data_IF_237029743577
#
_entry.id   IF_237029743577
#
_cell.length_a   1.000
_cell.length_b   1.000
_cell.length_c   1.000
_cell.angle_alpha   90.00
_cell.angle_beta   90.00
_cell.angle_gamma   90.00
#
_symmetry.space_group_name_H-M   'P 1'
#
loop_
_entity.id
_entity.type
_entity.pdbx_description
1 polymer ?
#
# COMPACT_ATOMS: atom_id res chain seq x y z
N UNK A 1 15.51 -7.50 23.88
CA UNK A 1 15.14 -7.21 23.08
C UNK A 1 15.79 -5.77 22.85
N UNK A 2 16.78 -5.84 22.01
CA UNK A 2 17.59 -4.54 22.30
C UNK A 2 17.15 -3.37 21.44
N UNK A 3 15.80 -3.35 20.12
CA UNK A 3 15.50 -2.62 19.43
C UNK A 3 14.41 -2.73 19.51
N UNK A 4 12.92 -1.78 19.47
CA UNK A 4 11.86 -2.06 19.19
C UNK A 4 11.16 -0.77 18.20
N UNK A 5 10.33 -1.00 16.85
CA UNK A 5 10.39 -0.28 16.00
C UNK A 5 8.69 -0.29 15.60
N UNK A 6 7.96 0.39 15.68
CA UNK A 6 6.82 0.46 15.70
C UNK A 6 6.09 0.72 13.85
N UNK A 7 5.54 -0.43 13.99
CA UNK A 7 4.76 -0.54 12.40
C UNK A 7 3.01 0.21 11.98
N UNK A 8 2.51 0.68 13.23
CA UNK A 8 1.23 0.91 12.69
C UNK A 8 1.04 2.37 14.16
N UNK A 9 0.07 2.89 13.57
CA UNK A 9 -0.27 4.03 14.41
C UNK A 9 -0.46 4.24 15.89
N UNK A 10 -1.14 2.38 16.35
CA UNK A 10 -1.50 2.17 17.04
C UNK A 10 -0.16 1.84 18.17
N UNK A 11 0.78 1.59 17.37
CA UNK A 11 1.38 1.13 18.06
C UNK A 11 2.96 2.57 18.42
N UNK A 12 2.27 3.38 17.52
CA UNK A 12 3.20 4.85 18.01
C UNK A 12 2.68 5.34 19.04
N UNK A 13 1.47 5.88 19.36
CA UNK A 13 0.85 5.89 19.91
C UNK A 13 0.79 5.61 21.67
N UNK A 14 0.83 4.25 21.46
CA UNK A 14 0.99 3.38 22.93
C UNK A 14 2.31 3.53 23.49
N UNK A 15 3.32 3.16 22.36
CA UNK A 15 5.35 3.05 22.79
C UNK A 15 5.23 4.64 23.23
N UNK A 16 5.28 5.72 22.22
CA UNK A 16 5.50 7.07 22.94
C UNK A 16 4.73 7.56 24.13
N UNK A 17 4.20 6.93 24.70
CA UNK A 17 3.83 6.97 25.83
C UNK A 17 4.32 6.24 27.10
N UNK A 18 4.75 5.17 26.85
CA UNK A 18 5.81 3.93 27.49
C UNK A 18 7.62 3.92 26.93
N UNK A 19 8.11 5.02 26.28
CA UNK A 19 9.64 4.15 25.90
C UNK A 19 10.21 3.88 26.96
N UNK A 20 9.85 5.14 28.20
CA UNK A 20 11.31 4.91 29.24
C UNK A 20 10.41 3.53 29.87
N UNK A 21 9.48 2.64 29.60
CA UNK A 21 9.51 1.72 30.72
C UNK A 21 10.10 0.66 29.83
N UNK A 22 10.16 0.89 28.56
CA UNK A 22 11.02 -0.29 27.97
C UNK A 22 12.69 0.36 27.84
N UNK A 23 12.89 1.50 28.21
CA UNK A 23 14.19 1.75 27.92
C UNK A 23 15.32 1.40 29.89
N UNK A 24 13.55 1.26 30.92
CA UNK A 24 14.25 0.41 31.94
C UNK A 24 14.74 -0.56 32.06
N UNK A 25 14.43 -1.48 31.14
CA UNK A 25 14.77 -2.78 30.95
C UNK A 25 15.72 -2.85 29.60
N UNK A 26 16.47 -2.16 29.05
CA UNK A 26 17.40 -1.89 28.38
C UNK A 26 16.87 -2.15 27.02
N UNK A 27 15.60 -1.65 26.31
CA UNK A 27 15.18 -1.95 25.06
C UNK A 27 14.74 -0.23 24.32
N UNK A 28 15.57 0.17 23.82
CA UNK A 28 15.39 1.07 22.99
C UNK A 28 14.12 1.14 22.08
N UNK A 29 13.10 2.43 22.02
CA UNK A 29 12.30 2.07 21.25
C UNK A 29 12.55 3.76 20.39
N UNK A 30 12.34 3.00 19.09
CA UNK A 30 13.12 3.75 18.29
C UNK A 30 11.28 4.97 17.68
N UNK A 31 11.05 5.82 17.79
CA UNK A 31 9.64 6.44 17.84
C UNK A 31 9.48 7.71 17.50
N UNK A 32 8.69 8.40 17.16
CA UNK A 32 8.79 9.65 17.45
C UNK A 32 8.07 9.97 18.67
N UNK A 33 8.63 10.86 19.22
CA UNK A 33 8.12 11.98 20.38
C UNK A 33 6.56 11.46 20.38
N UNK A 34 5.52 11.42 21.02
CA UNK A 34 4.15 11.79 21.58
C UNK A 34 3.28 13.44 20.87
N UNK A 35 4.05 14.14 20.75
CA UNK A 35 3.93 15.74 20.16
C UNK A 35 3.83 15.75 18.52
N UNK A 36 4.58 14.77 18.03
CA UNK A 36 5.26 14.56 16.27
C UNK A 36 3.22 13.28 16.12
N UNK A 37 3.55 11.98 16.69
CA UNK A 37 2.59 11.52 16.82
C UNK A 37 1.31 11.76 16.53
N UNK A 38 0.91 12.65 17.68
CA UNK A 38 -0.04 13.60 17.64
C UNK A 38 -0.67 14.55 16.52
N UNK A 39 0.66 15.21 16.17
CA UNK A 39 0.73 16.31 14.79
C UNK A 39 0.03 15.19 13.34
N UNK A 40 0.83 13.84 13.47
CA UNK A 40 0.46 13.53 12.27
C UNK A 40 -0.56 12.38 12.17
N UNK A 41 -0.94 12.69 13.45
CA UNK A 41 -2.47 11.61 13.33
C UNK A 41 -3.60 12.69 12.77
N UNK A 42 -3.59 13.77 13.72
CA UNK A 42 -4.67 15.19 13.10
C UNK A 42 -4.50 15.65 11.97
N UNK A 43 -5.46 15.23 10.46
CA UNK A 43 -4.94 15.90 9.31
C UNK A 43 -4.90 17.31 9.51
N UNK A 44 -6.05 17.98 9.97
CA UNK A 44 -6.13 20.05 10.15
C UNK A 44 -4.68 20.37 10.59
N UNK A 45 -3.87 19.74 11.35
CA UNK A 45 -2.67 19.90 11.76
C UNK A 45 -1.75 19.88 10.98
N UNK A 46 -1.70 18.20 10.68
CA UNK A 46 -0.63 18.16 9.43
C UNK A 46 -0.65 19.00 8.13
N UNK A 47 -2.01 19.50 7.53
CA UNK A 47 -2.09 20.57 6.56
C UNK A 47 -1.79 21.80 7.04
N UNK A 48 -1.82 22.43 8.13
CA UNK A 48 -1.27 23.29 8.78
C UNK A 48 0.10 23.72 8.77
N UNK A 49 0.75 22.58 9.16
CA UNK A 49 1.87 22.02 9.71
C UNK A 49 2.99 22.12 8.04
N UNK A 50 2.40 21.44 6.92
CA UNK A 50 3.00 22.10 5.42
C UNK A 50 3.02 23.28 5.17
N UNK A 51 1.91 24.11 5.27
CA UNK A 51 1.95 25.32 4.98
C UNK A 51 2.57 26.26 5.45
N UNK A 52 2.73 26.02 7.04
CA UNK A 52 4.28 26.45 7.49
C UNK A 52 5.52 26.29 6.98
N UNK A 53 5.67 25.23 6.78
CA UNK A 53 6.86 24.86 6.02
C UNK A 53 7.08 25.09 4.80
N UNK A 54 6.46 26.14 4.51
CA UNK A 54 6.23 27.12 2.85
C UNK A 54 5.84 25.79 1.76
N UNK A 55 4.90 24.89 2.13
CA UNK A 55 4.40 23.55 1.35
C UNK A 55 3.14 23.98 1.02
N UNK A 56 3.07 23.09 -0.14
CA UNK A 56 1.20 23.18 -0.71
C UNK A 56 0.99 21.94 0.42
N UNK A 57 -0.52 22.21 0.79
CA UNK A 57 -1.39 21.22 1.25
C UNK A 57 -2.72 21.47 0.86
N UNK A 58 -3.41 20.47 0.54
CA UNK A 58 -5.09 20.68 -0.19
C UNK A 58 -5.09 21.45 0.87
N UNK A 59 -6.19 22.63 0.64
CA UNK A 59 -7.16 23.22 1.20
C UNK A 59 -8.37 22.42 2.22
N UNK A 60 -8.30 22.28 3.43
CA UNK A 60 -9.04 21.53 4.38
C UNK A 60 -10.01 23.00 5.35
N UNK A 61 -11.33 22.30 5.22
CA UNK A 61 -12.28 22.98 6.04
C UNK A 61 -13.34 22.09 6.48
N UNK A 62 -14.06 22.30 7.63
CA UNK A 62 -14.67 21.96 8.59
C UNK A 62 -15.83 21.82 8.23
N UNK A 63 -16.81 23.27 7.91
CA UNK A 63 -17.87 23.11 7.36
C UNK A 63 -18.31 23.19 5.89
N UNK A 64 -19.35 22.34 5.61
CA UNK A 64 -19.68 22.80 4.21
C UNK A 64 -20.07 24.21 3.86
N UNK A 65 -20.11 25.01 4.31
CA UNK A 65 -20.59 26.42 4.02
C UNK A 65 -19.35 27.50 3.53
N UNK A 66 -18.08 26.71 4.23
CA UNK A 66 -16.73 27.63 3.79
C UNK A 66 -16.32 26.61 2.79
N UNK A 67 -16.82 25.77 2.12
CA UNK A 67 -16.07 25.25 0.89
C UNK A 67 -16.43 25.92 -0.38
N UNK A 68 -15.46 26.47 -0.71
CA UNK A 68 -15.60 27.12 -2.49
C UNK A 68 -14.78 26.79 -3.69
N UNK A 69 -14.07 25.44 -3.17
CA UNK A 69 -13.38 25.34 -4.13
C UNK A 69 -13.73 24.42 -5.00
N UNK A 70 -15.00 24.30 -5.32
CA UNK A 70 -15.76 23.25 -6.75
C UNK A 70 -15.43 21.96 -6.63
N UNK A 71 -15.98 20.74 -6.98
CA UNK A 71 -16.26 19.45 -7.25
C UNK A 71 -15.59 19.01 -8.34
N UNK A 72 -14.88 17.62 -8.61
CA UNK A 72 -15.22 16.48 -7.37
C UNK A 72 -15.10 17.51 -5.90
N UNK A 73 -15.04 16.70 -4.56
CA UNK A 73 -14.32 17.32 -3.33
C UNK A 73 -14.59 16.17 -2.26
N UNK A 74 -13.84 16.14 -1.36
CA UNK A 74 -13.33 14.74 -0.98
C UNK A 74 -13.80 14.81 0.75
N UNK A 75 -14.65 14.48 1.15
CA UNK A 75 -15.25 14.21 2.27
C UNK A 75 -14.98 13.68 2.87
N UNK A 76 -14.32 13.87 4.28
CA UNK A 76 -13.89 13.01 5.29
C UNK A 76 -14.78 12.88 6.54
N UNK A 77 -15.21 11.52 7.09
CA UNK A 77 -15.94 11.66 8.22
C UNK A 77 -14.56 11.31 9.28
N UNK A 78 -14.79 11.86 10.47
CA UNK A 78 -14.01 12.00 11.27
C UNK A 78 -14.65 11.08 12.89
N UNK A 79 -14.20 10.66 13.64
CA UNK A 79 -14.30 10.02 14.66
C UNK A 79 -14.03 11.37 16.10
N UNK A 80 -14.06 11.37 17.45
CA UNK A 80 -14.40 12.08 18.38
C UNK A 80 -12.66 12.60 18.60
N UNK A 81 -11.56 11.77 17.86
CA UNK A 81 -10.05 12.23 18.14
C UNK A 81 -9.58 12.71 16.96
N UNK A 82 -10.73 13.01 15.61
CA UNK A 82 -10.55 13.50 14.38
C UNK A 82 -9.52 12.50 13.71
N UNK A 83 -9.56 10.93 13.63
CA UNK A 83 -9.19 10.34 12.83
C UNK A 83 -9.79 9.87 11.94
N UNK A 84 -9.64 9.44 10.80
CA UNK A 84 -10.44 9.29 9.85
C UNK A 84 -11.04 8.23 9.64
N UNK A 85 -12.61 7.94 9.89
CA UNK A 85 -13.43 6.98 9.37
C UNK A 85 -13.57 6.55 8.63
N UNK A 86 -14.30 7.50 7.37
CA UNK A 86 -14.45 7.10 6.21
C UNK A 86 -14.04 8.76 4.79
N UNK A 87 -13.90 8.39 4.05
CA UNK A 87 -13.57 9.17 2.96
C UNK A 87 -15.25 8.79 1.75
N UNK A 88 -15.52 10.07 1.52
CA UNK A 88 -16.56 10.19 0.24
C UNK A 88 -16.24 10.62 -0.55
N UNK A 89 -16.35 10.76 -2.04
CA UNK A 89 -16.11 11.50 -3.24
C UNK A 89 -17.54 12.26 -3.28
N UNK A 90 -17.60 13.95 -3.07
CA UNK A 90 -18.70 14.40 -3.64
C UNK A 90 -18.72 15.56 -4.67
N UNK A 91 -19.82 15.14 -5.60
CA UNK A 91 -19.59 15.46 -6.78
C UNK A 91 -20.35 16.88 -7.19
N UNK A 92 -21.35 16.80 -6.14
CA UNK A 92 -22.15 18.55 -6.07
C UNK A 92 -22.93 19.12 -4.93
N UNK A 93 -22.90 20.30 -4.93
CA UNK A 93 -23.27 21.00 -3.06
C UNK A 93 -24.85 20.40 -3.06
N UNK A 94 -25.44 19.48 -3.84
CA UNK A 94 -26.25 18.66 -2.67
C UNK A 94 -26.10 17.66 -2.53
N UNK A 95 -25.00 16.90 -2.75
CA UNK A 95 -24.40 15.77 -2.03
C UNK A 95 -23.78 16.10 -0.74
N UNK A 96 -22.72 17.15 -1.04
CA UNK A 96 -22.18 17.99 0.41
C UNK A 96 -23.20 18.10 1.30
N UNK A 97 -24.20 19.03 0.87
CA UNK A 97 -25.48 19.33 1.65
C UNK A 97 -26.10 18.33 2.86
N UNK A 98 -26.13 17.10 2.07
CA UNK A 98 -26.34 15.88 2.54
C UNK A 98 -25.57 15.13 3.49
N UNK A 99 -24.53 15.22 3.01
CA UNK A 99 -23.64 14.83 3.84
C UNK A 99 -23.33 15.10 5.13
N UNK A 100 -23.06 17.08 4.97
CA UNK A 100 -22.95 17.70 6.23
C UNK A 100 -23.71 17.48 6.87
N UNK A 101 -25.09 17.07 6.95
CA UNK A 101 -26.32 17.23 7.58
C UNK A 101 -26.17 15.91 8.78
N UNK A 102 -25.62 15.06 7.92
CA UNK A 102 -25.82 14.01 8.75
C UNK A 102 -24.12 13.13 9.27
N UNK A 103 -23.19 14.15 9.40
CA UNK A 103 -22.09 13.96 10.41
C UNK A 103 -21.67 14.81 10.73
N UNK A 104 -21.62 14.63 12.22
CA UNK A 104 -21.32 15.90 12.86
C UNK A 104 -19.41 16.54 13.04
N UNK A 105 -18.97 15.60 12.82
CA UNK A 105 -17.29 15.89 13.04
C UNK A 105 -16.96 15.49 11.58
N UNK A 106 -16.44 16.22 10.21
CA UNK A 106 -15.86 16.17 9.26
C UNK A 106 -14.71 17.31 8.83
N UNK A 107 -14.39 16.89 7.47
CA UNK A 107 -13.38 17.65 7.10
C UNK A 107 -13.69 17.89 5.32
N UNK A 108 -13.83 18.78 4.62
CA UNK A 108 -13.86 18.45 3.33
C UNK A 108 -12.82 19.25 3.02
N UNK A 109 -12.11 18.71 1.75
CA UNK A 109 -11.14 19.32 0.86
C UNK A 109 -11.06 18.79 -0.82
N UNK A 110 -10.58 20.00 -1.44
CA UNK A 110 -10.59 19.12 -3.16
C UNK A 110 -10.07 18.08 -3.41
N UNK A 111 -10.99 17.74 -4.21
CA UNK A 111 -10.20 16.10 -4.86
C UNK A 111 -9.11 16.81 -5.83
N UNK A 112 -8.09 16.12 -5.64
CA UNK A 112 -6.82 16.44 -6.25
C UNK A 112 -6.73 14.74 -7.55
N UNK A 113 -6.80 15.47 -8.36
CA UNK A 113 -5.95 14.11 -9.50
C UNK A 113 -4.69 13.93 -9.82
N UNK A 114 -3.95 13.26 -9.42
CA UNK A 114 -2.57 13.07 -10.44
C UNK A 114 -1.77 11.88 -9.75
N UNK A 115 -0.55 12.27 -9.51
CA UNK A 115 0.85 10.82 -9.09
C UNK A 115 0.64 10.92 -8.00
N UNK A 116 0.60 9.70 -7.20
CA UNK A 116 0.87 9.87 -5.96
C UNK A 116 2.69 9.59 -5.92
N UNK A 117 2.96 10.11 -4.38
CA UNK A 117 4.75 9.85 -4.35
C UNK A 117 4.40 9.57 -2.70
N UNK A 118 5.34 8.76 -2.41
CA UNK A 118 5.96 8.50 -1.02
C UNK A 118 7.09 8.37 -1.03
N UNK A 119 7.74 9.09 0.35
CA UNK A 119 8.76 9.89 0.69
C UNK A 119 9.40 8.82 1.81
N UNK A 120 10.01 7.88 2.04
CA UNK A 120 11.00 7.38 2.55
C UNK A 120 11.76 8.68 3.61
N UNK A 121 11.51 8.28 4.57
CA UNK A 121 12.81 9.08 5.28
C UNK A 121 12.93 8.21 6.35
N UNK A 122 14.60 8.13 6.46
CA UNK A 122 15.49 7.99 8.09
C UNK A 122 16.02 8.55 8.66
N UNK A 123 15.99 9.43 10.01
CA UNK A 123 17.11 10.35 10.92
C UNK A 123 17.42 9.54 11.57
N UNK A 124 18.19 10.15 12.40
CA UNK A 124 19.70 10.17 13.48
C UNK A 124 18.75 10.65 14.46
N UNK A 125 18.93 9.79 15.76
CA UNK A 125 18.25 10.54 17.19
C UNK A 125 18.19 12.06 17.45
N UNK A 126 18.68 13.14 16.58
CA UNK A 126 18.90 14.29 16.72
C UNK A 126 18.15 14.87 15.32
N UNK A 127 17.38 14.29 14.83
CA UNK A 127 16.42 14.39 13.91
C UNK A 127 17.51 15.02 12.25
N UNK A 128 18.54 14.34 12.20
CA UNK A 128 19.51 14.71 11.05
C UNK A 128 18.95 13.63 10.20
N UNK A 129 18.78 13.85 8.91
CA UNK A 129 18.47 12.61 7.98
C UNK A 129 19.85 12.07 7.86
N UNK A 130 19.25 10.86 7.01
CA UNK A 130 20.75 9.58 7.08
C UNK A 130 20.06 9.48 5.30
N UNK A 131 18.33 9.11 5.09
CA UNK A 131 18.09 8.92 3.84
C UNK A 131 16.30 9.36 3.40
N UNK A 132 17.06 9.53 2.35
CA UNK A 132 15.25 10.51 1.77
C UNK A 132 14.79 9.52 0.60
N UNK A 133 14.46 9.48 0.14
CA UNK A 133 13.81 8.53 -1.02
C UNK A 133 12.49 8.48 -1.36
N UNK A 134 12.42 9.51 -2.83
CA UNK A 134 10.79 9.38 -3.08
C UNK A 134 10.53 8.48 -4.03
N UNK A 135 9.33 7.47 -4.02
CA UNK A 135 9.49 6.61 -4.59
C UNK A 135 7.40 6.98 -5.08
N UNK A 136 7.09 6.58 -6.77
CA UNK A 136 6.42 6.83 -7.57
C UNK A 136 5.55 5.40 -7.18
N UNK A 137 4.01 5.92 -6.71
CA UNK A 137 3.26 4.58 -6.82
C UNK A 137 2.73 4.30 -8.05
N UNK A 138 2.23 3.36 -8.52
CA UNK A 138 2.44 2.72 -9.86
C UNK A 138 0.68 2.42 -9.84
N UNK A 139 -0.01 2.38 -10.63
CA UNK A 139 -1.02 1.67 -10.68
C UNK A 139 -1.35 0.73 -11.51
N UNK A 140 -1.57 -0.55 -11.23
CA UNK A 140 -1.61 -1.88 -12.13
C UNK A 140 -2.97 -2.25 -12.39
N UNK A 141 -2.92 -2.35 -14.16
CA UNK A 141 -4.26 -2.24 -14.42
C UNK A 141 -5.29 -4.16 -13.99
N UNK A 142 -6.56 -3.47 -12.92
CA UNK A 142 -6.97 -5.50 -12.61
C UNK A 142 -5.95 -5.99 -11.59
N UNK A 143 -5.63 -5.61 -10.95
CA UNK A 143 -4.85 -6.18 -9.57
C UNK A 143 -5.02 -5.23 -8.55
N UNK A 144 -5.19 -5.87 -7.42
CA UNK A 144 -4.70 -5.04 -6.29
C UNK A 144 -3.19 -4.54 -5.56
N UNK A 145 -2.49 -5.51 -6.33
CA UNK A 145 -0.91 -5.39 -6.29
C UNK A 145 -0.19 -4.00 -6.38
N UNK A 146 0.06 -3.65 -5.28
CA UNK A 146 1.12 -2.48 -5.21
C UNK A 146 2.23 -2.73 -6.24
N UNK A 147 2.55 -1.50 -6.76
CA UNK A 147 4.00 -1.27 -7.88
C UNK A 147 4.08 0.01 -7.69
N UNK A 148 5.54 0.32 -7.09
CA UNK A 148 6.40 1.39 -7.10
C UNK A 148 7.52 1.48 -7.72
N UNK A 149 8.29 2.80 -8.06
CA UNK A 149 8.97 2.73 -8.55
C UNK A 149 9.69 3.84 -7.62
N UNK A 150 11.15 3.67 -7.36
CA UNK A 150 12.21 4.76 -6.93
C UNK A 150 11.96 5.76 -7.81
N UNK A 151 12.13 6.86 -7.23
CA UNK A 151 12.23 8.31 -8.52
C UNK A 151 13.43 9.19 -7.70
N UNK A 152 14.13 9.54 -8.98
CA UNK A 152 15.25 10.50 -8.82
C UNK A 152 14.58 11.75 -8.66
N UNK A 153 14.21 12.66 -7.63
CA UNK A 153 13.23 13.63 -8.00
C UNK A 153 14.01 14.83 -6.94
N UNK A 154 15.19 15.51 -7.10
CA UNK A 154 15.44 16.74 -6.02
C UNK A 154 14.75 17.79 -5.56
N UNK A 155 13.84 17.94 -6.46
CA UNK A 155 12.72 19.26 -6.05
C UNK A 155 12.26 18.39 -5.11
N UNK A 156 11.71 17.20 -4.63
CA UNK A 156 10.62 16.32 -3.41
C UNK A 156 11.60 16.22 -2.49
N UNK A 157 12.98 16.17 -2.68
CA UNK A 157 14.12 15.82 -1.65
C UNK A 157 14.02 17.74 -1.08
N UNK A 158 14.26 18.42 -1.59
CA UNK A 158 14.80 19.72 -1.08
C UNK A 158 12.88 20.11 -0.22
N UNK A 159 12.49 19.63 -1.03
CA UNK A 159 10.69 19.70 -0.03
C UNK A 159 10.54 19.19 1.13
N UNK A 160 10.92 18.04 1.38
CA UNK A 160 10.80 16.89 2.49
C UNK A 160 12.11 17.25 3.08
N UNK A 161 12.94 17.75 2.82
CA UNK A 161 14.08 18.85 3.70
C UNK A 161 13.68 19.87 4.45
N UNK A 162 12.83 20.49 3.72
CA UNK A 162 12.10 21.45 5.12
C UNK A 162 11.50 20.98 6.03
N UNK A 163 10.50 19.83 5.64
CA UNK A 163 9.91 19.32 6.57
C UNK A 163 10.51 18.60 7.88
N UNK A 164 11.59 17.84 7.62
CA UNK A 164 12.30 17.44 8.24
C UNK A 164 13.51 18.28 9.21
N UNK A 165 13.88 19.48 8.61
CA UNK A 165 14.10 20.68 9.37
C UNK A 165 13.33 21.05 10.35
N UNK A 166 12.19 21.07 10.33
CA UNK A 166 11.09 21.78 11.12
C UNK A 166 10.82 20.61 12.29
N UNK A 167 10.76 19.26 11.81
CA UNK A 167 9.97 18.45 12.51
C UNK A 167 11.06 17.59 13.39
N UNK A 168 12.28 17.58 12.96
CA UNK A 168 13.01 16.79 13.47
C UNK A 168 12.84 15.52 13.93
N UNK A 169 12.37 14.91 13.28
CA UNK A 169 11.88 13.00 13.32
C UNK A 169 13.24 12.38 13.72
N UNK A 170 13.07 11.50 14.60
CA UNK A 170 14.02 10.23 14.71
C UNK A 170 13.28 8.50 14.31
N UNK A 171 13.99 8.06 13.36
CA UNK A 171 13.98 6.89 12.92
C UNK A 171 13.51 7.28 11.70
N UNK A 172 12.08 6.31 11.63
CA UNK A 172 11.39 6.42 10.20
C UNK A 172 10.16 7.27 10.34
N UNK A 173 10.04 7.72 8.87
CA UNK A 173 8.58 8.25 8.85
C UNK A 173 8.29 7.93 7.38
N UNK A 174 7.56 8.14 6.41
CA UNK A 174 6.80 8.31 4.87
C UNK A 174 5.86 9.39 5.13
N UNK A 175 6.35 10.10 4.20
CA UNK A 175 5.72 11.75 3.64
C UNK A 175 5.16 11.26 2.68
N UNK A 176 3.61 11.82 2.44
CA UNK A 176 2.95 11.26 1.28
C UNK A 176 2.82 12.69 0.85
N UNK A 177 2.70 13.04 -0.82
CA UNK A 177 2.47 13.79 -1.79
C UNK A 177 1.97 13.26 -3.15
N UNK A 178 1.03 14.25 -3.56
CA UNK A 178 0.64 14.05 -4.44
C UNK A 178 1.11 15.44 -5.68
N UNK A 179 1.30 15.32 -6.82
CA UNK A 179 1.96 15.72 -8.19
C UNK A 179 0.38 15.62 -9.08
N UNK A 180 -0.23 17.20 -9.03
CA UNK A 180 -1.41 17.38 -9.77
C UNK A 180 -0.96 16.82 -10.89
N UNK A 181 -1.66 16.46 -11.73
CA UNK A 181 -1.52 16.33 -13.03
C UNK A 181 -1.74 17.57 -14.18
N UNK A 182 -2.37 18.39 -13.90
CA UNK A 182 -2.73 19.36 -15.02
C UNK A 182 -1.91 20.76 -14.22
N UNK A 183 -1.47 21.26 -13.32
CA UNK A 183 -0.81 21.72 -12.75
C UNK A 183 0.97 21.45 -12.55
N UNK A 184 1.39 20.94 -12.38
CA UNK A 184 2.54 19.60 -12.10
C UNK A 184 2.85 20.15 -10.58
N UNK A 185 1.91 20.94 -9.77
CA UNK A 185 1.92 21.62 -8.33
C UNK A 185 1.88 20.09 -7.50
N UNK A 186 3.11 19.88 -6.28
CA UNK A 186 3.11 19.31 -5.46
C UNK A 186 2.33 19.67 -4.23
N UNK A 187 0.98 18.68 -4.00
CA UNK A 187 0.60 18.84 -2.78
C UNK A 187 1.00 17.37 -1.61
N UNK A 188 1.60 18.30 -0.50
CA UNK A 188 1.51 17.40 0.45
C UNK A 188 0.52 16.89 1.17
N UNK A 189 0.08 15.63 1.62
CA UNK A 189 -1.00 15.47 2.38
C UNK A 189 -1.09 15.08 3.71
N UNK A 190 -0.38 14.19 3.82
CA UNK A 190 -0.06 13.23 5.18
C UNK A 190 1.30 12.81 5.40
N UNK A 191 1.92 12.17 6.91
CA UNK A 191 2.91 12.08 7.49
C UNK A 191 2.63 10.67 8.30
N UNK A 192 3.58 9.96 8.26
CA UNK A 192 3.62 8.44 8.74
C UNK A 192 4.76 8.66 9.90
N UNK A 193 4.72 8.49 11.40
CA UNK A 193 5.95 8.53 11.90
C UNK A 193 6.23 7.20 12.41
N UNK A 194 6.29 6.13 11.55
CA UNK A 194 6.99 4.25 11.37
C UNK A 194 6.67 3.90 9.79
N UNK A 195 7.97 2.58 10.56
CA UNK A 195 8.35 2.15 8.92
C UNK A 195 6.71 1.41 8.19
N UNK A 196 6.81 2.19 7.47
CA UNK A 196 5.84 1.57 6.15
C UNK A 196 6.28 0.35 5.65
N UNK A 197 5.13 -0.72 5.33
CA UNK A 197 5.74 -1.73 4.68
C UNK A 197 6.08 -1.52 3.55
N UNK A 198 5.82 -0.41 2.69
CA UNK A 198 6.33 0.08 1.48
C UNK A 198 7.84 0.31 1.41
N UNK A 199 8.28 0.61 2.56
CA UNK A 199 9.40 1.83 2.68
C UNK A 199 10.31 0.31 2.08
N UNK A 200 10.29 -1.20 2.27
CA UNK A 200 11.17 -1.61 1.94
C UNK A 200 11.46 -2.07 0.62
N UNK A 201 11.03 -0.83 -0.37
CA UNK A 201 11.40 -0.66 -2.03
C UNK A 201 12.67 0.50 -1.95
N UNK A 202 12.26 1.32 -1.11
CA UNK A 202 13.84 2.25 -0.65
C UNK A 202 15.07 1.43 0.07
N UNK A 203 15.02 0.46 0.97
CA UNK A 203 15.87 -0.66 1.37
C UNK A 203 16.22 -1.22 0.32
N UNK A 204 15.62 -2.26 -0.32
CA UNK A 204 16.12 -2.71 -1.35
C UNK A 204 16.76 -2.26 -2.60
N UNK A 205 16.74 -0.98 -2.79
CA UNK A 205 17.52 0.05 -3.60
C UNK A 205 18.48 0.62 -3.27
N UNK A 206 19.16 0.70 -1.92
CA UNK A 206 19.89 0.93 -1.66
C UNK A 206 19.89 1.74 -0.40
N UNK A 207 18.67 2.70 0.40
CA UNK A 207 18.63 3.00 1.12
C UNK A 207 18.89 2.39 2.44
N UNK A 208 19.32 1.43 2.96
CA UNK A 208 19.74 0.80 3.87
C UNK A 208 19.38 1.10 5.52
N UNK A 209 18.04 1.77 5.43
CA UNK A 209 17.84 2.58 6.93
C UNK A 209 17.55 1.31 8.13
N UNK A 210 17.90 -0.27 8.24
CA UNK A 210 17.69 -0.62 9.06
C UNK A 210 19.15 -1.06 9.44
N UNK A 211 19.86 -1.04 8.60
CA UNK A 211 21.80 -0.09 9.20
C UNK A 211 22.09 0.51 9.79
N UNK A 212 21.44 1.50 8.78
CA UNK A 212 21.72 3.07 9.85
C UNK A 212 20.58 2.90 11.05
N UNK A 213 19.65 2.39 11.52
CA UNK A 213 19.46 1.88 12.83
C UNK A 213 20.23 1.55 13.78
N UNK A 214 20.91 0.00 13.07
CA UNK A 214 21.54 -0.61 13.83
C UNK A 214 23.20 0.28 14.05
N UNK A 215 23.76 1.52 13.48
CA UNK A 215 24.82 1.93 13.11
C UNK A 215 24.15 2.84 14.39
N UNK A 216 23.58 3.42 14.41
CA UNK A 216 22.58 4.67 15.18
C UNK A 216 22.80 4.12 16.98
N UNK A 217 22.23 3.03 16.97
CA UNK A 217 22.50 2.52 18.38
C UNK A 217 23.66 1.89 18.36
N UNK A 218 24.61 1.53 18.08
CA UNK A 218 26.09 1.31 18.44
C UNK A 218 26.55 2.94 18.42
N UNK A 219 26.05 3.97 18.78
CA UNK A 219 26.79 5.47 18.77
C UNK A 219 27.22 5.51 18.08
N UNK A 220 27.31 4.87 16.45
CA UNK A 220 27.68 5.74 15.29
C UNK A 220 26.68 5.94 13.73
N UNK A 221 26.09 7.11 14.33
CA UNK A 221 25.38 8.14 13.32
C UNK A 221 25.63 8.32 11.99
N UNK A 222 24.88 7.96 10.98
CA UNK A 222 25.70 7.90 9.69
C UNK A 222 25.06 9.51 9.29
N UNK A 223 25.76 10.06 8.31
CA UNK A 223 25.49 11.14 7.77
C UNK A 223 24.99 11.01 6.62
N UNK A 224 23.87 12.47 6.27
CA UNK A 224 22.89 11.76 5.14
C UNK A 224 23.75 11.59 4.02
N UNK A 225 22.96 10.40 3.01
CA UNK A 225 23.91 9.78 1.83
C UNK A 225 22.75 10.15 0.64
N UNK A 226 22.91 11.47 -0.40
CA UNK A 226 21.82 12.01 -1.32
C UNK A 226 22.14 10.42 -2.23
N UNK A 227 20.76 10.50 -2.96
CA UNK A 227 20.69 9.74 -4.09
C UNK A 227 21.01 8.31 -3.83
N UNK A 228 21.22 7.89 -2.39
CA UNK A 228 21.63 6.54 -1.42
C UNK A 228 20.98 5.11 -2.09
N UNK A 229 19.49 5.26 -3.07
CA UNK A 229 18.75 4.37 -3.48
C UNK A 229 18.48 4.52 -4.98
N UNK A 230 18.60 3.13 -5.71
CA UNK A 230 19.22 3.50 -7.28
C UNK A 230 17.39 3.32 -7.75
N UNK A 231 17.51 4.42 -8.31
CA UNK A 231 16.27 4.57 -9.28
C UNK A 231 15.99 3.77 -10.67
N UNK A 232 16.94 3.43 -10.53
CA UNK A 232 16.29 1.83 -11.73
C UNK A 232 15.57 0.70 -11.12
N UNK A 233 15.19 0.73 -9.81
CA UNK A 233 14.63 -0.51 -9.05
C UNK A 233 12.67 -0.04 -9.05
N UNK A 234 12.49 -1.21 -9.83
CA UNK A 234 10.52 -1.07 -9.33
C UNK A 234 10.32 -2.72 -8.60
N UNK A 235 9.51 -2.46 -7.31
CA UNK A 235 9.00 -2.98 -6.80
C UNK A 235 7.42 -3.30 -6.99
N UNK A 236 7.38 -4.60 -7.04
CA UNK A 236 5.94 -5.28 -7.42
C UNK A 236 5.69 -6.07 -6.01
N UNK A 237 4.47 -5.92 -5.24
CA UNK A 237 4.19 -7.21 -4.49
C UNK A 237 3.33 -7.73 -5.13
N UNK A 238 3.02 -9.24 -4.70
CA UNK A 238 2.44 -10.31 -5.30
C UNK A 238 2.01 -10.66 -3.90
N UNK A 239 0.70 -11.47 -3.94
CA UNK A 239 0.37 -12.50 -2.65
C UNK A 239 0.83 -13.71 -3.35
N UNK A 240 1.20 -14.46 -2.32
CA UNK A 240 1.56 -16.07 -2.19
C UNK A 240 0.69 -17.15 -1.28
N UNK A 241 -0.12 -17.57 -2.11
CA UNK A 241 -0.13 -18.91 -0.87
C UNK A 241 0.80 -20.06 -1.51
N UNK A 242 1.13 -20.80 0.28
CA UNK A 242 1.93 -22.24 0.58
C UNK A 242 0.62 -22.59 1.12
N UNK A 243 0.69 -24.06 0.77
CA UNK A 243 0.15 -25.61 1.01
C UNK A 243 0.79 -26.30 1.81
N UNK A 244 0.14 -26.07 3.34
CA UNK A 244 1.12 -27.18 4.27
C UNK A 244 0.92 -28.18 4.33
N UNK A 245 1.36 -29.43 4.87
CA UNK A 245 1.07 -30.48 5.53
C UNK A 245 0.68 -30.49 6.86
N UNK A 246 0.53 -31.47 7.78
CA UNK A 246 -0.45 -31.44 8.76
C UNK A 246 1.00 -31.57 9.76
N UNK A 247 1.93 -31.73 8.97
CA UNK A 247 3.45 -31.35 10.42
C UNK A 247 3.91 -29.84 9.91
N UNK A 248 2.96 -28.55 9.41
CA UNK A 248 3.51 -27.50 9.27
C UNK A 248 4.43 -27.43 7.80
N UNK A 249 4.85 -28.71 7.38
CA UNK A 249 5.66 -28.49 5.92
C UNK A 249 5.36 -28.45 4.90
N UNK A 250 5.89 -27.19 3.80
CA UNK A 250 5.58 -27.32 2.18
C UNK A 250 4.98 -28.19 2.01
N UNK A 251 3.65 -28.56 1.22
CA UNK A 251 3.18 -29.64 0.24
C UNK A 251 4.15 -29.25 -1.24
N UNK A 252 4.35 -28.32 -1.35
CA UNK A 252 4.80 -28.10 -2.60
C UNK A 252 5.93 -27.04 -2.69
N UNK A 253 7.18 -27.23 -2.70
CA UNK A 253 8.36 -26.38 -2.77
C UNK A 253 8.35 -25.70 -4.19
N UNK A 254 7.88 -24.29 -4.12
CA UNK A 254 8.31 -23.22 -5.21
C UNK A 254 9.84 -22.96 -5.24
N UNK A 255 10.25 -23.69 -5.96
CA UNK A 255 11.76 -23.64 -5.88
C UNK A 255 11.96 -22.47 -6.90
N UNK A 256 12.88 -21.15 -6.80
CA UNK A 256 13.40 -20.41 -8.13
C UNK A 256 13.12 -20.70 -9.50
N UNK A 257 12.68 -20.18 -10.16
CA UNK A 257 12.72 -20.77 -11.71
C UNK A 257 13.48 -21.19 -12.38
N UNK A 258 14.89 -20.36 -11.87
CA UNK A 258 16.23 -20.80 -12.28
C UNK A 258 16.59 -22.25 -11.84
N UNK A 259 16.44 -22.57 -10.48
CA UNK A 259 16.60 -23.89 -10.38
C UNK A 259 16.12 -24.99 -10.68
N UNK A 260 14.52 -24.83 -10.87
CA UNK A 260 13.68 -25.70 -11.48
C UNK A 260 14.16 -26.04 -12.97
N UNK A 261 14.91 -25.25 -13.87
CA UNK A 261 15.25 -25.14 -15.33
C UNK A 261 16.44 -24.94 -15.91
N UNK A 262 17.22 -24.96 -14.80
CA UNK A 262 18.63 -24.47 -14.93
C UNK A 262 18.84 -23.81 -15.75
N UNK A 263 18.32 -22.56 -16.10
CA UNK A 263 18.34 -21.47 -17.30
C UNK A 263 19.80 -20.56 -17.17
N UNK A 264 20.12 -20.17 -17.83
CA UNK A 264 21.27 -20.16 -18.13
C UNK A 264 21.57 -18.37 -17.79
N UNK A 265 22.37 -18.38 -17.21
CA UNK A 265 23.03 -16.80 -16.50
C UNK A 265 22.72 -15.53 -16.97
N UNK A 266 23.10 -15.64 -18.35
CA UNK A 266 22.45 -14.33 -19.39
C UNK A 266 21.11 -14.12 -18.74
N UNK A 267 19.98 -15.11 -19.31
CA UNK A 267 18.64 -15.05 -19.24
C UNK A 267 17.86 -14.32 -17.82
N UNK A 268 17.80 -12.68 -18.30
CA UNK A 268 17.28 -12.02 -16.85
C UNK A 268 15.76 -12.09 -17.19
N UNK A 269 14.91 -12.91 -17.82
CA UNK A 269 13.37 -13.04 -18.02
C UNK A 269 13.15 -13.65 -18.95
N UNK A 270 12.07 -14.73 -18.53
CA UNK A 270 11.42 -15.51 -19.04
C UNK A 270 9.68 -15.42 -19.04
N UNK A 271 9.35 -15.44 -20.27
CA UNK A 271 7.67 -14.84 -20.42
C UNK A 271 7.32 -15.85 -20.63
N UNK A 272 5.89 -16.64 -19.76
CA UNK A 272 5.35 -17.78 -20.51
C UNK A 272 3.32 -17.67 -20.65
N UNK A 273 3.36 -17.79 -21.83
CA UNK A 273 1.20 -18.23 -21.99
C UNK A 273 1.23 -19.18 -20.74
N UNK A 274 -0.18 -18.74 -19.76
CA UNK A 274 -0.01 -19.70 -19.26
C UNK A 274 -1.20 -20.99 -19.61
N UNK A 275 -2.20 -20.37 -20.02
CA UNK A 275 -2.87 -21.34 -21.01
C UNK A 275 -2.07 -22.38 -22.15
N UNK A 276 -2.51 -23.63 -22.01
CA UNK A 276 -1.79 -23.95 -23.13
C UNK A 276 -0.09 -24.60 -22.81
N UNK A 277 0.26 -23.84 -22.05
CA UNK A 277 1.62 -23.65 -22.38
C UNK A 277 2.21 -24.24 -21.17
N UNK A 278 1.50 -23.67 -19.46
CA UNK A 278 2.56 -24.28 -18.47
C UNK A 278 1.58 -25.61 -18.26
N UNK A 279 0.06 -25.13 -18.16
CA UNK A 279 -0.64 -26.44 -18.21
C UNK A 279 -1.54 -26.54 -19.30
N UNK A 280 -2.25 -27.88 -19.08
CA UNK A 280 -3.20 -27.95 -20.58
C UNK A 280 -4.62 -27.23 -20.11
N UNK A 281 -5.55 -26.06 -20.93
CA UNK A 281 -6.22 -26.08 -20.12
C UNK A 281 -7.49 -26.74 -20.24
N UNK A 282 -7.52 -27.57 -20.91
CA UNK A 282 -8.15 -28.52 -21.24
C UNK A 282 -8.34 -29.45 -19.93
N UNK A 283 -7.18 -30.39 -19.49
CA UNK A 283 -7.22 -30.59 -18.44
C UNK A 283 -7.75 -29.95 -17.48
N UNK A 284 -7.37 -28.82 -17.26
CA UNK A 284 -7.83 -27.89 -16.00
C UNK A 284 -8.96 -27.67 -16.07
N UNK A 285 -9.69 -27.45 -17.11
CA UNK A 285 -11.30 -27.25 -17.16
C UNK A 285 -12.26 -28.90 -16.79
N UNK A 286 -11.52 -29.65 -17.35
CA UNK A 286 -12.63 -30.73 -16.84
C UNK A 286 -11.95 -31.51 -15.38
N UNK A 287 -11.25 -30.83 -15.18
CA UNK A 287 -10.73 -31.25 -13.29
C UNK A 287 -11.79 -30.51 -12.61
N UNK A 288 -12.65 -28.94 -12.83
CA UNK A 288 -13.11 -28.69 -12.67
C UNK A 288 -15.12 -29.03 -12.81
N UNK A 289 -15.07 -30.15 -14.13
CA UNK A 289 -16.30 -30.82 -13.64
C UNK A 289 -16.56 -31.96 -12.97
N UNK A 290 -15.22 -32.26 -12.40
CA UNK A 290 -15.09 -33.43 -11.48
C UNK A 290 -16.12 -32.95 -9.75
N UNK A 291 -15.53 -31.36 -9.56
CA UNK A 291 -16.40 -30.26 -8.77
C UNK A 291 -17.45 -30.35 -8.79
N UNK A 292 -18.36 -29.89 -9.94
CA UNK A 292 -19.37 -29.79 -10.56
C UNK A 292 -20.65 -31.49 -10.39
N UNK A 293 -19.66 -32.10 -11.07
CA UNK A 293 -20.20 -33.83 -10.53
C UNK A 293 -20.77 -34.11 -8.90
N UNK A 294 -19.51 -33.15 -8.44
CA UNK A 294 -19.88 -33.75 -6.76
C UNK A 294 -21.14 -32.61 -6.31
N UNK A 295 -21.10 -32.12 -7.03
CA UNK A 295 -22.20 -30.36 -6.36
C UNK A 295 -23.67 -30.84 -7.11
N UNK A 296 -23.69 -31.69 -7.96
CA UNK A 296 -24.80 -31.74 -8.34
C UNK A 296 -24.88 -33.63 -9.23
N UNK A 297 -25.21 -34.14 -8.03
CA UNK A 297 -25.18 -35.46 -8.09
C UNK A 297 -26.36 -36.29 -8.80
N UNK A 298 -27.32 -35.33 -9.06
CA UNK A 298 -28.92 -35.59 -9.03
C UNK A 298 -28.90 -35.68 -11.37
N UNK A 299 -28.05 -34.75 -11.42
CA UNK A 299 -27.59 -34.64 -12.87
C UNK A 299 -26.60 -35.92 -13.13
N UNK A 300 -27.44 -37.41 -13.93
CA UNK A 300 -26.86 -38.55 -14.58
C UNK A 300 -25.80 -38.17 -15.50
N UNK A 301 -24.45 -38.79 -15.00
CA UNK A 301 -23.37 -38.95 -16.22
C UNK A 301 -22.97 -37.56 -16.06
N UNK A 302 -22.98 -36.53 -15.32
CA UNK A 302 -22.66 -35.01 -15.75
C UNK A 302 -21.64 -34.39 -16.18
N UNK A 303 -20.68 -35.43 -15.45
CA UNK A 303 -18.99 -35.45 -16.02
C UNK A 303 -19.17 -35.55 -17.63
N UNK A 304 -19.78 -36.65 -18.24
CA UNK A 304 -19.03 -36.98 -19.89
C UNK A 304 -19.55 -35.86 -20.73
N UNK A 305 -20.95 -35.41 -19.74
CA UNK A 305 -21.70 -34.66 -21.01
C UNK A 305 -21.17 -33.14 -20.51
N UNK A 306 -20.38 -32.81 -20.04
CA UNK A 306 -19.69 -31.44 -20.25
C UNK A 306 -18.62 -31.77 -20.43
N UNK A 307 -18.04 -32.92 -20.69
CA UNK A 307 -16.58 -33.34 -21.81
C UNK A 307 -17.12 -33.13 -22.74
N UNK A 308 -18.81 -33.93 -23.21
CA UNK A 308 -18.58 -34.06 -24.87
C UNK A 308 -19.30 -32.42 -24.84
N UNK A 309 -19.68 -31.66 -24.02
CA UNK A 309 -20.06 -30.08 -24.93
C UNK A 309 -18.87 -29.46 -24.63
N UNK A 310 -17.42 -29.35 -24.62
CA UNK A 310 -16.38 -28.66 -24.85
C UNK A 310 -14.94 -29.38 -25.78
N UNK A 311 -15.65 -30.45 -26.16
CA UNK A 311 -15.26 -31.02 -27.14
C UNK A 311 -15.91 -30.36 -28.32
N UNK A 312 -16.96 -30.15 -28.34
CA UNK A 312 -18.07 -29.72 -29.31
C UNK A 312 -18.07 -27.88 -29.46
N UNK A 313 -17.05 -27.89 -28.80
CA UNK A 313 -16.74 -26.19 -28.51
C UNK A 313 -18.27 -25.29 -27.73
N UNK A 314 -18.91 -26.33 -27.23
CA UNK A 314 -20.10 -25.04 -26.52
C UNK A 314 -19.62 -24.83 -25.41
N UNK A 315 -20.61 -24.01 -24.32
CA UNK A 315 -20.66 -23.89 -22.68
C UNK A 315 -20.74 -24.86 -22.16
N UNK A 316 -19.90 -25.44 -21.66
CA UNK A 316 -20.39 -26.80 -21.21
C UNK A 316 -21.46 -27.10 -19.69
N UNK A 317 -21.13 -25.95 -19.26
CA UNK A 317 -21.95 -26.03 -18.13
C UNK A 317 -23.74 -25.47 -18.37
N UNK A 318 -23.15 -24.25 -19.09
CA UNK A 318 -24.92 -23.71 -19.74
C UNK A 318 -25.53 -24.73 -20.67
N UNK A 319 -24.79 -25.25 -21.75
CA UNK A 319 -25.61 -26.51 -22.31
C UNK A 319 -25.84 -27.55 -21.46
N UNK A 320 -25.33 -27.81 -20.34
CA UNK A 320 -25.88 -29.30 -19.93
C UNK A 320 -26.93 -28.70 -18.73
N UNK A 321 -26.81 -27.94 -18.19
CA UNK A 321 -27.98 -27.52 -17.13
C UNK A 321 -29.64 -27.25 -17.33
N UNK A 322 -29.09 -26.26 -18.96
CA UNK A 322 -30.33 -26.58 -20.31
C UNK A 322 -31.12 -27.52 -20.23
N UNK A 323 -29.69 -28.68 -20.64
CA UNK A 323 -30.35 -29.62 -21.00
C UNK A 323 -30.98 -30.70 -20.17
N UNK A 324 -30.57 -30.60 -18.54
CA UNK A 324 -31.34 -31.15 -17.60
C UNK A 324 -32.32 -29.97 -16.81
N UNK A 325 -32.66 -28.86 -17.67
CA UNK A 325 -33.80 -28.40 -17.13
C UNK A 325 -34.08 -27.37 -16.02
N UNK A 326 -32.35 -26.99 -15.00
CA UNK A 326 -31.84 -26.83 -14.68
C UNK A 326 -31.49 -24.97 -14.34
N UNK A 327 -30.93 -24.43 -15.72
CA UNK A 327 -30.16 -23.80 -16.05
C UNK A 327 -30.84 -22.52 -15.63
N UNK A 328 -30.80 -21.25 -14.61
CA UNK A 328 -30.92 -20.10 -14.30
C UNK A 328 -29.81 -19.11 -14.18
N UNK A 329 -30.11 -18.15 -14.28
CA UNK A 329 -28.89 -16.46 -14.85
C UNK A 329 -28.38 -16.63 -13.43
N UNK A 330 -28.94 -17.07 -12.23
CA UNK A 330 -28.68 -16.72 -10.83
C UNK A 330 -27.26 -18.26 -10.69
N UNK A 331 -27.55 -18.98 -11.36
CA UNK A 331 -26.06 -20.33 -11.12
C UNK A 331 -25.22 -20.00 -12.03
N UNK A 332 -24.92 -18.81 -12.57
CA UNK A 332 -23.78 -18.95 -13.56
C UNK A 332 -23.10 -17.34 -13.10
#
# INVERSE_FOLDING_TARGET
IGLLIPRTEEDVFILSQRASEFEAVGTEVLIANEELALLCSNKRWTARFFEECGLNAPQVVSSANDYTQGFPAMFAVLDEMDNLEKSIMIHDEQELSFHASKYENYMIRPFLNGKMYEIDVFCNLDGSPVYITPRAKEEVEGKESARYRVVRDHKIVEEAKKVIKKLRPSGWMTIFMLREEHTDKDYFIRMEPWYHQASTVSIKAGADAPYAALSMMLGEPMEYKEDAADDNVIFTRFEKSVCLNTREEPIVEIHDFKDLYHLDEGIGSVIFDLDDTLYSEKDYVRSSFRVVERMLPEVNNIFNKLCAALEKGQRPLETVLKDAGMYSDELL
#
